data_IF_422600843544
#
_entry.id   IF_422600843544
#
_cell.length_a   1.000
_cell.length_b   1.000
_cell.length_c   1.000
_cell.angle_alpha   90.00
_cell.angle_beta   90.00
_cell.angle_gamma   90.00
#
_symmetry.space_group_name_H-M   'P 1'
#
loop_
_entity.id
_entity.type
_entity.pdbx_description
1 polymer ?
#
# COMPACT_ATOMS: atom_id res chain seq x y z
N UNK A 1 1.82 18.62 8.45
CA UNK A 1 2.51 17.42 8.38
C UNK A 1 2.18 17.52 6.66
N UNK A 2 3.57 17.08 5.96
CA UNK A 2 3.74 16.88 4.78
C UNK A 2 3.56 15.86 4.10
N UNK A 3 2.22 14.73 4.52
CA UNK A 3 2.51 13.42 3.89
C UNK A 3 2.21 13.83 2.56
N UNK A 4 3.01 12.89 1.36
CA UNK A 4 2.50 12.53 0.04
C UNK A 4 2.06 11.44 -0.12
N UNK A 5 1.10 11.58 -1.00
CA UNK A 5 0.55 9.85 -0.78
C UNK A 5 0.13 9.89 -2.66
N UNK A 6 0.45 9.20 -3.07
CA UNK A 6 0.46 9.07 -5.09
C UNK A 6 -0.59 7.12 -4.75
N UNK A 7 -1.29 7.48 -5.37
CA UNK A 7 -2.24 6.27 -5.49
C UNK A 7 -2.42 6.08 -7.18
N UNK A 8 -2.38 5.09 -7.45
CA UNK A 8 -2.60 4.48 -8.92
C UNK A 8 -3.33 3.07 -9.39
N UNK A 9 -3.53 2.70 -10.64
CA UNK A 9 -4.16 1.50 -10.52
C UNK A 9 -2.80 0.53 -10.74
N UNK A 10 -1.77 1.05 -11.16
CA UNK A 10 -0.10 0.60 -11.16
C UNK A 10 0.09 -0.36 -12.20
N UNK A 11 -0.35 -0.64 -13.23
CA UNK A 11 -0.31 -1.78 -14.57
C UNK A 11 0.55 -1.30 -15.36
N UNK A 12 0.95 -0.16 -15.79
CA UNK A 12 1.38 0.53 -16.63
C UNK A 12 2.79 0.71 -16.29
N UNK A 13 3.72 1.05 -14.89
CA UNK A 13 4.69 0.80 -14.82
C UNK A 13 5.84 -0.25 -13.79
N UNK A 14 7.05 -0.34 -14.17
CA UNK A 14 7.62 -1.70 -13.67
C UNK A 14 7.82 -0.72 -11.98
N UNK A 15 8.05 -1.22 -11.41
CA UNK A 15 8.03 -1.71 -9.53
C UNK A 15 9.33 -0.17 -9.44
N UNK A 16 10.50 -0.41 -10.60
CA UNK A 16 11.79 0.57 -10.28
C UNK A 16 11.22 1.79 -10.65
N UNK A 17 10.65 1.82 -11.44
CA UNK A 17 9.98 3.13 -12.32
C UNK A 17 9.21 3.95 -11.21
N UNK A 18 8.08 3.11 -10.57
CA UNK A 18 7.36 3.59 -9.35
C UNK A 18 8.13 4.43 -8.27
N UNK A 19 8.96 3.50 -8.21
CA UNK A 19 10.14 4.41 -6.92
C UNK A 19 10.64 5.28 -7.16
N UNK A 20 11.56 5.42 -8.81
CA UNK A 20 11.78 6.65 -9.19
C UNK A 20 10.99 7.76 -9.20
N UNK A 21 9.71 7.44 -9.71
CA UNK A 21 8.34 8.67 -9.43
C UNK A 21 8.70 8.98 -7.69
N UNK A 22 7.96 7.84 -7.50
CA UNK A 22 8.20 8.59 -5.51
C UNK A 22 9.16 9.16 -5.01
N UNK A 23 10.45 9.05 -5.44
CA UNK A 23 11.31 10.15 -5.35
C UNK A 23 11.77 11.10 -5.87
N UNK A 24 11.56 11.02 -7.05
CA UNK A 24 11.39 12.48 -7.90
C UNK A 24 10.32 13.62 -7.53
N UNK A 25 9.27 12.83 -6.79
CA UNK A 25 8.02 13.80 -6.12
C UNK A 25 7.93 14.13 -4.43
N UNK A 26 9.11 13.44 -3.84
CA UNK A 26 9.11 13.04 -2.52
C UNK A 26 7.91 12.18 -2.49
N UNK A 27 7.63 11.10 -2.61
CA UNK A 27 5.90 10.79 -2.00
C UNK A 27 6.54 10.13 -1.13
N UNK A 28 5.80 9.75 -0.13
CA UNK A 28 6.03 8.91 1.24
C UNK A 28 4.99 7.62 1.17
N UNK A 29 4.16 7.48 0.70
CA UNK A 29 3.38 6.33 0.01
C UNK A 29 2.60 6.18 -1.33
N UNK A 30 3.41 4.96 -1.71
CA UNK A 30 2.74 4.70 -2.78
C UNK A 30 1.40 3.41 -2.69
N UNK A 31 0.44 3.80 -3.48
CA UNK A 31 -0.69 2.91 -3.42
C UNK A 31 -1.05 2.46 -5.03
N UNK A 32 -0.88 1.24 -4.63
CA UNK A 32 -1.17 0.85 -6.11
C UNK A 32 -2.36 -0.23 -6.21
N UNK A 33 -3.03 -0.85 -7.27
CA UNK A 33 -3.35 -1.65 -7.43
C UNK A 33 -3.28 -3.16 -8.29
N UNK A 34 -4.15 -3.42 -8.95
CA UNK A 34 -4.24 -4.28 -9.95
C UNK A 34 -4.33 -5.59 -9.95
N UNK A 35 -3.39 -6.26 -9.07
CA UNK A 35 -2.92 -7.70 -8.90
C UNK A 35 -3.53 -8.53 -7.96
N UNK A 36 -4.50 -7.63 -7.19
CA UNK A 36 -5.35 -8.20 -6.23
C UNK A 36 -4.66 -9.08 -4.69
N UNK A 37 -3.24 -9.03 -5.14
CA UNK A 37 -2.56 -9.44 -3.93
C UNK A 37 -2.26 -7.99 -2.98
N UNK A 38 -2.07 -8.38 -1.78
CA UNK A 38 -1.76 -7.46 -0.80
C UNK A 38 -0.21 -7.45 -0.06
N UNK A 39 0.68 -6.22 -0.45
CA UNK A 39 1.94 -5.81 -0.44
C UNK A 39 1.65 -4.25 0.55
N UNK A 40 2.53 -4.69 1.65
CA UNK A 40 2.79 -3.67 2.12
C UNK A 40 4.46 -3.55 2.56
N UNK A 41 5.23 -2.57 2.37
CA UNK A 41 6.57 -3.00 2.66
C UNK A 41 7.09 -1.36 2.48
N UNK A 42 8.21 -1.03 3.37
CA UNK A 42 9.07 0.25 2.74
C UNK A 42 10.06 0.25 2.34
N UNK A 43 10.39 1.08 1.01
CA UNK A 43 11.99 0.43 0.30
C UNK A 43 12.28 2.25 0.14
N UNK A 44 13.62 2.82 0.66
CA UNK A 44 14.40 4.03 0.71
C UNK A 44 13.02 4.88 1.31
N UNK A 45 12.87 4.67 2.28
CA UNK A 45 11.75 5.51 2.97
C UNK A 45 10.76 5.77 2.54
N UNK A 46 10.22 5.13 1.67
CA UNK A 46 8.90 4.94 0.85
C UNK A 46 7.86 3.66 1.11
N UNK A 47 6.65 3.53 1.38
CA UNK A 47 5.95 2.57 2.18
C UNK A 47 5.29 2.56 0.38
N UNK A 48 5.69 1.25 0.20
CA UNK A 48 5.05 0.69 -0.78
C UNK A 48 3.88 -0.11 0.19
N UNK A 49 2.32 0.46 -1.33
CA UNK A 49 0.94 -0.42 -0.73
C UNK A 49 0.18 -0.80 -1.64
N UNK A 50 0.23 -1.96 -1.12
CA UNK A 50 -1.35 -2.30 -2.67
C UNK A 50 -2.05 -3.03 -0.98
N UNK A 51 -3.44 -2.77 -0.96
CA UNK A 51 -4.18 -3.16 -0.41
C UNK A 51 -5.21 -4.56 -0.35
N UNK A 52 -5.15 -5.12 -1.75
CA UNK A 52 -5.24 -6.20 -2.22
C UNK A 52 -6.98 -6.20 -2.85
N UNK A 53 -7.44 -6.90 -2.33
CA UNK A 53 -8.79 -6.72 -2.71
C UNK A 53 -10.17 -6.98 -1.64
N UNK A 54 -11.30 -6.42 -1.31
CA UNK A 54 -12.28 -7.00 -0.79
C UNK A 54 -13.25 -7.60 -1.38
N UNK A 55 -13.72 -7.93 -2.76
CA UNK A 55 -14.12 -8.97 -3.50
C UNK A 55 -13.78 -9.95 -4.15
N UNK A 56 -12.66 -9.74 -4.85
CA UNK A 56 -11.77 -10.48 -5.88
C UNK A 56 -10.36 -10.48 -5.38
N UNK A 57 -10.00 -11.15 -4.86
CA UNK A 57 -9.02 -11.75 -3.64
C UNK A 57 -8.55 -12.65 -4.55
N UNK A 58 -6.93 -12.87 -5.03
CA UNK A 58 -5.83 -13.63 -5.33
C UNK A 58 -5.51 -14.69 -4.67
N UNK A 59 -5.59 -14.59 -3.53
CA UNK A 59 -5.18 -15.43 -2.34
C UNK A 59 -6.38 -16.19 -1.73
N UNK A 60 -7.52 -15.72 -2.12
CA UNK A 60 -8.69 -16.27 -1.28
C UNK A 60 -8.71 -15.05 0.40
N UNK A 61 -8.23 -14.56 0.63
CA UNK A 61 -8.33 -13.79 1.46
C UNK A 61 -8.62 -12.05 1.23
N UNK A 62 -9.80 -11.73 1.24
CA UNK A 62 -10.36 -10.21 1.25
C UNK A 62 -9.39 -9.65 2.02
N UNK A 63 -8.92 -8.85 1.68
CA UNK A 63 -8.11 -7.52 2.52
C UNK A 63 -8.39 -5.94 1.98
N UNK A 64 -8.07 -5.12 3.40
CA UNK A 64 -7.96 -3.56 2.88
C UNK A 64 -7.44 -3.10 3.79
N UNK A 65 -6.27 -1.96 3.30
CA UNK A 65 -5.93 -1.24 4.28
C UNK A 65 -5.85 0.07 4.73
N UNK A 66 -5.45 0.47 6.22
CA UNK A 66 -6.18 1.39 7.01
C UNK A 66 -4.45 2.89 6.57
N UNK A 67 -5.40 3.55 6.79
CA UNK A 67 -3.53 4.73 6.91
C UNK A 67 -4.46 5.40 8.28
N UNK A 68 -3.68 5.21 8.99
CA UNK A 68 -3.77 6.05 10.34
C UNK A 68 -2.92 7.36 10.24
N UNK A 69 -3.26 8.68 10.61
CA UNK A 69 -2.23 9.45 10.67
C UNK A 69 -2.07 9.94 12.08
N UNK A 70 -2.95 9.83 12.93
CA UNK A 70 -2.61 10.19 14.67
C UNK A 70 -1.55 8.70 14.75
N UNK A 71 -1.62 7.89 14.31
CA UNK A 71 -0.79 6.66 15.21
C UNK A 71 0.54 6.22 14.19
N UNK A 72 0.37 6.91 13.29
CA UNK A 72 1.37 7.34 12.08
C UNK A 72 1.65 5.51 11.44
N UNK A 73 0.75 5.53 11.07
CA UNK A 73 0.89 3.52 10.58
C UNK A 73 0.07 3.21 9.35
N UNK A 74 0.68 2.56 8.73
CA UNK A 74 -0.29 2.12 7.33
C UNK A 74 -0.50 0.08 7.59
N UNK A 75 -1.47 0.00 7.56
CA UNK A 75 -1.96 -1.97 7.96
C UNK A 75 -2.73 -2.30 6.97
N UNK A 76 -2.53 -3.56 6.87
CA UNK A 76 -3.58 -4.15 6.34
C UNK A 76 -4.10 -5.29 7.18
N UNK A 77 -5.53 -5.77 6.60
CA UNK A 77 -6.45 -6.44 7.29
C UNK A 77 -6.83 -7.61 6.98
N UNK A 78 -7.14 -8.49 7.16
CA UNK A 78 -8.08 -9.43 6.82
C UNK A 78 -9.58 -9.40 7.08
N UNK A 79 -10.31 -9.31 5.83
CA UNK A 79 -11.33 -8.53 5.98
C UNK A 79 -12.75 -9.90 6.80
N UNK A 80 -12.14 -11.46 6.65
CA UNK A 80 -12.99 -12.71 7.19
C UNK A 80 -12.94 -12.16 8.57
N UNK A 81 -11.81 -12.11 9.52
CA UNK A 81 -11.80 -11.78 11.29
C UNK A 81 -11.08 -10.92 11.58
N UNK A 82 -11.04 -9.39 10.77
CA UNK A 82 -10.56 -7.96 11.19
C UNK A 82 -9.19 -8.45 11.48
N UNK A 83 -8.43 -9.48 11.44
CA UNK A 83 -6.99 -9.59 11.89
C UNK A 83 -6.73 -8.51 11.26
N UNK A 84 -5.06 -7.89 11.95
CA UNK A 84 -3.98 -7.46 10.94
C UNK A 84 -3.04 -8.17 10.78
N UNK A 85 -2.97 -7.91 9.49
CA UNK A 85 -2.22 -8.92 8.58
C UNK A 85 -0.37 -8.35 8.71
N UNK A 86 -0.18 -6.98 8.32
CA UNK A 86 0.98 -6.34 8.43
C UNK A 86 0.85 -4.71 8.77
N UNK A 87 1.91 -4.44 8.96
CA UNK A 87 1.97 -2.58 9.24
C UNK A 87 3.47 -2.49 9.14
N UNK A 88 3.33 -1.50 8.85
CA UNK A 88 4.99 -0.17 8.61
C UNK A 88 4.47 1.33 9.04
N UNK A 89 5.01 1.58 9.20
CA UNK A 89 4.96 2.89 10.38
C UNK A 89 5.90 3.88 9.44
N UNK A 90 5.09 5.22 9.57
CA UNK A 90 5.66 6.51 8.46
C UNK A 90 6.72 6.96 9.07
#
# INVERSE_FOLDING_TARGET
NNLRVLASHGHIFTKEEWISIGKKWKINILISGHTHIPILKKIDEIIILNPGSPSLPKEKIPTCAQLDLCEKTVRIFNLLDFSEINREYL
#
